data_IF_117588001817
#
_entry.id   IF_117588001817
#
_cell.length_a   1.000
_cell.length_b   1.000
_cell.length_c   1.000
_cell.angle_alpha   90.00
_cell.angle_beta   90.00
_cell.angle_gamma   90.00
#
_symmetry.space_group_name_H-M   'P 1'
#
loop_
_entity.id
_entity.type
_entity.pdbx_description
1 polymer ?
#
# COMPACT_ATOMS: atom_id res chain seq x y z
N UNK A 1 25.08 -28.94 32.81
CA UNK A 1 23.89 -29.00 32.19
C UNK A 1 23.78 -27.67 31.94
N UNK A 2 24.05 -27.41 29.90
CA UNK A 2 23.72 -26.16 29.60
C UNK A 2 22.23 -25.59 29.24
N UNK A 3 21.98 -24.17 29.64
CA UNK A 3 20.97 -23.60 29.97
C UNK A 3 20.17 -23.80 28.18
N UNK A 4 19.34 -24.91 27.81
CA UNK A 4 18.74 -24.17 26.59
C UNK A 4 18.28 -22.66 26.26
N UNK A 5 18.38 -21.90 26.12
CA UNK A 5 18.10 -20.34 25.88
C UNK A 5 16.92 -20.54 24.25
N UNK A 6 15.98 -20.85 24.69
CA UNK A 6 15.03 -21.53 23.69
C UNK A 6 14.74 -19.54 22.97
N UNK A 7 14.84 -19.25 21.86
CA UNK A 7 14.66 -18.16 21.49
C UNK A 7 13.42 -18.02 21.12
N UNK A 8 12.69 -16.47 21.86
CA UNK A 8 11.26 -16.53 21.23
C UNK A 8 11.09 -16.59 19.85
N UNK A 9 10.37 -17.15 19.52
CA UNK A 9 9.70 -17.59 18.50
C UNK A 9 8.66 -15.80 17.57
N UNK A 10 8.93 -14.86 18.47
CA UNK A 10 8.98 -13.48 17.97
C UNK A 10 10.18 -12.76 17.37
N UNK A 11 11.20 -12.70 18.00
CA UNK A 11 12.27 -12.58 18.26
C UNK A 11 13.18 -13.12 16.39
N UNK A 12 12.79 -14.42 16.06
CA UNK A 12 13.10 -15.06 14.85
C UNK A 12 12.27 -14.27 13.77
N UNK A 13 10.99 -14.04 14.09
CA UNK A 13 10.59 -13.71 12.79
C UNK A 13 10.87 -12.15 12.29
N UNK A 14 10.91 -11.50 13.64
CA UNK A 14 11.72 -10.06 13.25
C UNK A 14 13.40 -9.87 12.89
N UNK A 15 13.88 -10.79 13.39
CA UNK A 15 15.66 -10.66 12.83
C UNK A 15 15.70 -11.32 10.80
N UNK A 16 14.59 -12.37 10.88
CA UNK A 16 14.23 -12.81 9.20
C UNK A 16 13.42 -11.17 8.68
N UNK A 17 12.50 -11.00 8.93
CA UNK A 17 12.33 -9.37 8.16
C UNK A 17 13.19 -8.48 8.08
N UNK A 18 13.97 -8.32 9.71
CA UNK A 18 14.85 -7.14 9.08
C UNK A 18 16.04 -7.44 8.03
N UNK A 19 16.13 -8.70 7.93
CA UNK A 19 17.45 -9.41 6.94
C UNK A 19 16.70 -9.30 5.09
N UNK A 20 15.68 -9.78 5.43
CA UNK A 20 15.00 -9.74 3.99
C UNK A 20 14.69 -8.00 3.88
N UNK A 21 14.30 -6.90 4.32
CA UNK A 21 14.54 -5.91 4.06
C UNK A 21 15.64 -5.12 3.82
N UNK A 22 17.01 -5.67 4.01
CA UNK A 22 17.89 -4.99 4.47
C UNK A 22 18.68 -5.26 2.42
N UNK A 23 17.95 -6.87 2.36
CA UNK A 23 18.48 -7.11 0.83
C UNK A 23 17.35 -6.88 0.26
N UNK A 24 16.42 -6.45 0.13
CA UNK A 24 15.19 -5.70 -0.97
C UNK A 24 15.91 -4.57 -0.91
N UNK A 25 16.16 -3.61 0.25
CA UNK A 25 16.45 -2.27 0.20
C UNK A 25 18.10 -2.21 -1.38
N UNK A 26 18.93 -2.92 -0.37
CA UNK A 26 20.21 -2.71 -1.69
C UNK A 26 19.87 -3.27 -3.12
N UNK A 27 19.08 -4.39 -3.16
CA UNK A 27 18.77 -4.95 -4.69
C UNK A 27 18.02 -3.34 -5.40
N UNK A 28 16.91 -2.45 -4.42
CA UNK A 28 16.62 -1.48 -5.29
C UNK A 28 17.13 -0.75 -5.45
N UNK A 29 17.75 -0.26 -4.59
CA UNK A 29 18.76 0.71 -4.70
C UNK A 29 19.97 0.62 -6.18
N UNK A 30 20.39 -0.47 -6.38
CA UNK A 30 20.96 -0.97 -7.52
C UNK A 30 20.39 -0.68 -8.51
N UNK A 31 19.48 -1.09 -8.73
CA UNK A 31 18.32 -1.49 -9.65
C UNK A 31 17.38 -0.34 -10.05
N UNK A 32 17.46 0.80 -9.40
CA UNK A 32 16.60 1.92 -10.25
C UNK A 32 17.11 2.96 -9.33
N UNK A 33 17.78 3.90 -9.76
CA UNK A 33 18.15 5.21 -8.92
C UNK A 33 17.04 6.12 -8.30
N UNK A 34 16.41 6.40 -9.58
CA UNK A 34 14.81 6.98 -9.10
C UNK A 34 14.70 6.56 -7.67
N UNK A 35 14.03 5.47 -7.69
CA UNK A 35 13.69 4.68 -6.37
C UNK A 35 14.75 4.64 -5.09
N UNK A 36 16.20 4.57 -5.72
CA UNK A 36 17.01 5.15 -4.81
C UNK A 36 17.21 6.12 -3.91
N UNK A 37 17.08 7.27 -5.51
CA UNK A 37 16.52 8.31 -4.30
C UNK A 37 14.67 8.66 -3.25
N UNK A 38 14.16 8.16 -3.52
CA UNK A 38 12.73 7.98 -2.48
C UNK A 38 13.21 7.53 -1.58
N UNK A 39 13.98 5.97 -1.33
CA UNK A 39 14.60 5.36 -0.39
C UNK A 39 15.62 6.08 0.45
N UNK A 40 16.79 6.77 0.20
CA UNK A 40 17.09 7.78 0.92
C UNK A 40 16.16 8.85 1.38
N UNK A 41 15.63 9.02 0.42
CA UNK A 41 13.97 10.32 1.78
C UNK A 41 13.07 9.76 2.22
N UNK A 42 12.79 8.69 2.39
CA UNK A 42 11.79 7.75 3.38
C UNK A 42 12.17 7.61 4.54
N UNK A 43 13.80 6.73 4.21
CA UNK A 43 14.32 6.33 5.18
C UNK A 43 14.30 4.97 6.17
N UNK A 44 14.08 4.64 7.33
CA UNK A 44 13.81 3.16 7.19
C UNK A 44 12.83 2.37 7.05
N UNK A 45 13.12 1.27 6.53
CA UNK A 45 11.50 0.44 5.76
C UNK A 45 11.19 0.20 7.23
N UNK A 46 9.92 0.14 7.32
CA UNK A 46 8.57 -0.09 8.51
C UNK A 46 7.76 -0.98 7.73
N UNK A 47 7.60 -1.31 6.20
CA UNK A 47 6.93 -2.72 6.36
C UNK A 47 6.76 -3.75 7.23
N UNK A 48 5.73 -4.02 7.27
CA UNK A 48 5.00 -5.27 8.15
C UNK A 48 3.94 -6.39 7.60
N UNK A 49 4.33 -6.94 8.03
CA UNK A 49 3.20 -7.98 7.77
C UNK A 49 2.47 -8.40 8.80
N UNK A 50 0.76 -8.77 8.66
CA UNK A 50 0.11 -8.34 9.72
C UNK A 50 -0.05 -10.02 10.13
N UNK A 51 0.62 -10.43 11.00
CA UNK A 51 0.67 -11.75 11.32
C UNK A 51 -0.41 -12.32 12.47
N UNK A 52 -1.48 -11.59 13.17
CA UNK A 52 -2.56 -11.77 13.88
C UNK A 52 -3.60 -12.27 13.20
N UNK A 53 -4.54 -12.89 13.88
CA UNK A 53 -6.26 -13.44 13.32
C UNK A 53 -5.59 -14.54 12.49
N UNK A 54 -6.78 -15.12 11.59
CA UNK A 54 -6.95 -15.32 10.34
C UNK A 54 -7.00 -15.06 9.37
N UNK A 55 -6.41 -15.88 8.31
CA UNK A 55 -6.73 -14.98 6.68
C UNK A 55 -8.70 -15.04 6.73
N UNK A 56 -9.31 -15.68 7.39
CA UNK A 56 -10.64 -14.84 6.83
C UNK A 56 -10.89 -13.51 8.01
N UNK A 57 -9.95 -13.30 8.73
CA UNK A 57 -10.10 -11.94 9.66
C UNK A 57 -9.55 -10.88 8.97
N UNK A 58 -8.50 -11.17 8.01
CA UNK A 58 -7.99 -10.56 7.17
C UNK A 58 -8.75 -9.61 5.97
N UNK A 59 -9.61 -10.89 5.83
CA UNK A 59 -10.52 -10.50 4.22
C UNK A 59 -11.93 -9.49 4.65
N UNK A 60 -12.43 -10.21 6.04
CA UNK A 60 -13.01 -9.75 6.53
C UNK A 60 -12.57 -8.26 7.01
N UNK A 61 -11.69 -7.87 7.48
CA UNK A 61 -11.16 -5.99 7.83
C UNK A 61 -11.29 -5.72 6.80
N UNK A 62 -10.52 -6.02 5.43
CA UNK A 62 -10.56 -5.36 3.90
C UNK A 62 -11.36 -5.21 3.58
N UNK A 63 -12.50 -5.63 3.68
CA UNK A 63 -13.78 -5.28 3.31
C UNK A 63 -14.71 -4.50 4.34
N UNK A 64 -14.55 -4.47 5.36
CA UNK A 64 -14.64 -2.95 6.18
C UNK A 64 -14.35 -2.11 5.92
N UNK A 65 -12.97 -1.75 6.26
CA UNK A 65 -12.40 -0.60 5.79
C UNK A 65 -12.40 -0.22 3.74
N UNK A 66 -12.87 -0.67 3.12
CA UNK A 66 -13.73 -0.03 1.60
C UNK A 66 -13.81 1.16 1.81
N UNK A 67 -13.26 2.79 1.44
CA UNK A 67 -14.04 3.43 1.02
C UNK A 67 -14.79 3.88 2.51
N UNK A 68 -13.76 4.28 3.29
CA UNK A 68 -14.24 4.38 4.55
C UNK A 68 -12.79 5.21 5.11
N UNK A 69 -13.01 6.18 5.58
CA UNK A 69 -12.23 7.09 6.71
C UNK A 69 -11.28 5.82 8.08
N UNK A 70 -9.58 5.93 8.29
CA UNK A 70 -9.26 4.85 9.03
C UNK A 70 -10.66 4.92 10.78
N UNK A 71 -10.25 5.79 11.10
CA UNK A 71 -11.18 5.82 12.37
C UNK A 71 -12.80 5.81 12.00
N UNK A 72 -13.74 5.96 11.14
CA UNK A 72 -15.22 5.49 10.90
C UNK A 72 -14.50 3.62 10.79
N UNK A 73 -14.36 3.25 9.91
CA UNK A 73 -13.70 1.70 9.67
C UNK A 73 -12.88 1.28 10.33
N UNK A 74 -12.02 1.43 11.70
CA UNK A 74 -12.07 1.07 13.26
C UNK A 74 -13.27 1.02 13.84
N UNK A 75 -14.25 1.63 13.77
CA UNK A 75 -14.95 2.29 14.70
C UNK A 75 -16.34 0.68 14.61
N UNK A 76 -16.75 0.75 12.91
CA UNK A 76 -17.29 -0.28 12.76
C UNK A 76 -17.10 -1.87 13.00
N UNK A 77 -15.65 -1.93 12.46
CA UNK A 77 -14.89 -2.91 12.64
C UNK A 77 -14.87 -3.39 14.48
N UNK A 78 -14.80 -2.97 15.45
CA UNK A 78 -14.67 -2.88 16.47
C UNK A 78 -15.96 -3.37 17.15
N UNK A 79 -17.04 -2.52 16.77
CA UNK A 79 -18.10 -3.04 16.82
C UNK A 79 -19.03 -4.03 16.16
N UNK A 80 -18.23 -4.61 15.59
CA UNK A 80 -18.52 -6.03 14.83
C UNK A 80 -17.62 -6.74 15.84
N UNK A 81 -16.80 -6.99 16.18
CA UNK A 81 -15.72 -8.00 17.10
C UNK A 81 -16.08 -7.58 18.38
N UNK A 82 -16.82 -6.24 18.70
CA UNK A 82 -17.20 -6.53 20.31
C UNK A 82 -18.76 -7.00 20.50
N UNK A 83 -19.56 -7.63 19.24
CA UNK A 83 -20.46 -8.35 18.97
C UNK A 83 -20.22 -9.83 19.57
N UNK A 84 -19.21 -10.29 18.82
CA UNK A 84 -18.78 -11.25 19.00
C UNK A 84 -17.53 -11.62 20.04
N UNK A 85 -17.75 -11.68 21.09
CA UNK A 85 -17.20 -11.89 21.85
C UNK A 85 -14.95 -11.00 21.88
N UNK A 86 -14.88 -10.11 20.79
CA UNK A 86 -13.92 -9.57 20.52
C UNK A 86 -13.08 -9.98 19.85
N UNK A 87 -13.63 -11.17 18.83
CA UNK A 87 -13.02 -11.80 18.00
C UNK A 87 -13.64 -11.76 16.44
N UNK A 88 -13.36 -11.63 15.17
CA UNK A 88 -14.30 -11.87 13.81
C UNK A 88 -14.86 -13.48 14.10
N UNK A 89 -15.92 -13.33 13.91
CA UNK A 89 -16.71 -14.60 14.21
C UNK A 89 -16.70 -15.75 12.55
N UNK A 90 -16.37 -16.87 12.96
CA UNK A 90 -16.87 -17.78 12.11
C UNK A 90 -17.86 -17.36 11.18
N UNK A 91 -17.10 -18.29 9.51
CA UNK A 91 -18.15 -17.74 8.36
C UNK A 91 -19.76 -18.13 8.55
N UNK A 92 -19.76 -19.48 9.11
CA UNK A 92 -21.01 -19.82 9.45
C UNK A 92 -22.00 -18.78 10.97
N UNK A 93 -21.28 -18.33 11.61
CA UNK A 93 -21.80 -17.58 12.49
C UNK A 93 -22.08 -15.55 11.64
N UNK A 94 -21.43 -15.68 10.96
CA UNK A 94 -21.78 -14.20 10.28
C UNK A 94 -22.94 -14.54 8.87
N UNK A 95 -23.26 -15.88 8.40
CA UNK A 95 -24.22 -16.23 7.80
C UNK A 95 -25.74 -16.29 8.45
N UNK A 96 -25.24 -16.79 9.77
CA UNK A 96 -26.56 -17.06 10.46
C UNK A 96 -26.64 -15.84 11.42
N UNK A 97 -26.00 -14.41 11.07
CA UNK A 97 -26.57 -13.61 11.59
C UNK A 97 -27.36 -12.38 11.06
N UNK A 98 -28.22 -12.09 11.57
CA UNK A 98 -29.55 -11.50 10.72
C UNK A 98 -28.98 -9.79 9.97
N UNK A 99 -29.32 -9.38 8.72
CA UNK A 99 -28.77 -8.21 7.91
C UNK A 99 -28.59 -6.88 8.72
N UNK A 100 -29.72 -7.05 9.61
CA UNK A 100 -30.52 -6.31 10.07
C UNK A 100 -29.42 -5.77 11.28
N UNK A 101 -29.09 -6.87 11.83
CA UNK A 101 -27.85 -6.91 13.24
C UNK A 101 -27.08 -6.46 12.75
N UNK A 102 -26.06 -6.68 11.68
CA UNK A 102 -25.37 -6.20 11.09
C UNK A 102 -24.84 -5.18 10.77
N UNK A 103 -26.14 -4.63 10.11
CA UNK A 103 -26.28 -3.42 9.58
C UNK A 103 -26.14 -2.05 10.85
N UNK A 104 -26.90 -2.64 11.72
CA UNK A 104 -26.80 -1.80 13.74
C UNK A 104 -25.47 -1.95 13.90
N UNK A 105 -24.25 -2.37 13.61
CA UNK A 105 -23.46 -2.04 13.82
C UNK A 105 -22.28 -1.26 12.67
N UNK A 106 -22.98 -0.55 11.99
CA UNK A 106 -22.80 0.40 10.97
C UNK A 106 -22.07 0.03 9.88
N UNK A 107 -22.26 -1.54 9.54
CA UNK A 107 -22.42 -1.78 7.66
C UNK A 107 -22.89 -1.48 6.98
N UNK A 108 -22.87 -0.97 5.55
CA UNK A 108 -23.75 -0.93 4.63
C UNK A 108 -24.64 -2.19 4.47
N UNK A 109 -25.22 -1.65 3.55
CA UNK A 109 -26.23 -3.05 2.88
C UNK A 109 -25.40 -3.93 1.71
N UNK A 110 -24.51 -3.15 1.63
CA UNK A 110 -23.56 -3.52 0.42
C UNK A 110 -22.60 -4.47 1.01
N UNK A 111 -21.73 -4.00 2.35
CA UNK A 111 -20.67 -4.73 3.02
C UNK A 111 -21.02 -5.92 3.92
N UNK A 112 -22.49 -5.80 4.11
CA UNK A 112 -23.81 -6.93 4.73
C UNK A 112 -23.53 -8.45 3.40
N UNK A 113 -24.12 -7.90 2.36
CA UNK A 113 -23.70 -8.45 1.27
C UNK A 113 -22.43 -9.34 1.11
N UNK A 114 -21.53 -8.64 1.04
CA UNK A 114 -20.29 -9.13 0.75
C UNK A 114 -19.87 -9.56 1.81
N UNK A 115 -19.81 -9.56 3.33
CA UNK A 115 -19.53 -10.37 4.30
C UNK A 115 -20.13 -11.72 4.39
N UNK A 116 -21.42 -11.61 3.55
CA UNK A 116 -22.26 -12.97 3.74
C UNK A 116 -21.71 -13.50 2.53
N UNK A 117 -21.60 -13.29 1.63
CA UNK A 117 -21.01 -14.16 0.39
C UNK A 117 -19.70 -14.51 0.43
N UNK A 118 -18.52 -13.75 1.01
CA UNK A 118 -17.19 -14.53 1.36
C UNK A 118 -17.51 -15.12 2.39
N UNK A 119 -18.31 -15.59 3.56
CA UNK A 119 -18.89 -16.58 4.65
C UNK A 119 -19.48 -17.90 3.69
N UNK A 120 -20.00 -17.28 3.11
CA UNK A 120 -20.93 -18.72 2.27
C UNK A 120 -19.58 -19.64 1.04
N UNK A 121 -18.73 -18.70 0.73
CA UNK A 121 -17.69 -19.01 0.01
C UNK A 121 -16.91 -19.99 0.90
N UNK A 122 -16.49 -19.52 1.83
CA UNK A 122 -15.23 -20.25 2.62
C UNK A 122 -16.02 -21.06 3.26
N UNK A 123 -17.12 -21.58 4.02
CA UNK A 123 -17.92 -22.48 4.44
C UNK A 123 -18.24 -23.68 3.54
N UNK A 124 -18.32 -22.92 1.70
CA UNK A 124 -18.34 -24.53 0.89
C UNK A 124 -17.07 -24.96 0.69
N UNK A 125 -15.84 -24.29 1.07
CA UNK A 125 -14.60 -24.52 0.22
C UNK A 125 -14.33 -24.07 -1.07
N UNK A 126 -15.37 -22.97 -1.28
CA UNK A 126 -14.56 -22.44 -3.01
C UNK A 126 -13.50 -21.44 -2.57
N UNK A 127 -13.63 -20.78 -1.50
CA UNK A 127 -11.99 -20.12 -1.54
C UNK A 127 -11.56 -20.84 0.02
N UNK A 128 -10.66 -21.42 -0.22
CA UNK A 128 -9.75 -22.41 0.65
C UNK A 128 -9.42 -21.55 1.50
N UNK A 129 -9.08 -20.18 1.96
CA UNK A 129 -8.33 -19.37 2.95
C UNK A 129 -7.42 -20.16 3.85
N UNK A 130 -7.71 -21.36 4.31
CA UNK A 130 -6.77 -22.11 5.44
C UNK A 130 -5.70 -22.77 4.53
N UNK A 131 -5.19 -22.61 3.34
CA UNK A 131 -4.20 -23.29 2.43
C UNK A 131 -4.20 -22.46 1.38
N UNK A 132 -4.84 -21.17 1.52
CA UNK A 132 -4.15 -19.98 0.54
C UNK A 132 -2.72 -20.00 0.49
N UNK A 133 -1.95 -20.03 1.62
CA UNK A 133 -0.60 -20.07 1.53
C UNK A 133 0.26 -20.49 0.62
N UNK A 134 -0.09 -21.75 0.38
CA UNK A 134 0.31 -22.96 -0.28
C UNK A 134 0.24 -22.75 -2.27
N UNK A 135 -0.63 -21.55 -2.25
CA UNK A 135 -1.18 -21.33 -3.94
C UNK A 135 -0.44 -20.17 -4.45
N UNK A 136 0.20 -19.92 -5.65
CA UNK A 136 0.70 -18.87 -5.99
C UNK A 136 -0.21 -17.69 -5.96
N UNK A 137 0.66 -16.69 -6.40
CA UNK A 137 0.23 -15.56 -6.35
C UNK A 137 -1.21 -15.13 -7.31
N UNK A 138 -0.99 -16.10 -8.46
CA UNK A 138 -2.39 -15.38 -9.54
C UNK A 138 -3.38 -16.04 -9.16
N UNK A 139 -3.42 -17.67 -8.83
CA UNK A 139 -4.23 -18.84 -7.91
C UNK A 139 -5.34 -17.90 -6.58
N UNK A 140 -4.17 -17.14 -5.95
CA UNK A 140 -4.73 -16.14 -5.15
C UNK A 140 -6.03 -14.97 -5.29
N UNK A 141 -5.34 -14.22 -6.04
CA UNK A 141 -5.93 -13.50 -7.11
C UNK A 141 -7.37 -13.72 -7.27
N UNK A 142 -7.10 -14.86 -8.00
CA UNK A 142 -8.69 -15.50 -8.74
C UNK A 142 -9.18 -16.40 -8.07
N UNK A 143 -8.69 -16.75 -7.15
CA UNK A 143 -9.75 -17.35 -5.57
C UNK A 143 -10.34 -16.59 -5.07
N UNK A 144 -9.78 -14.87 -4.72
CA UNK A 144 -10.01 -13.98 -3.83
C UNK A 144 -11.13 -12.97 -4.73
N UNK A 145 -10.79 -13.18 -5.64
CA UNK A 145 -11.77 -12.40 -6.86
C UNK A 145 -13.17 -12.93 -6.98
N UNK A 146 -13.22 -14.01 -6.92
CA UNK A 146 -14.76 -14.73 -6.88
C UNK A 146 -15.62 -14.56 -6.00
N UNK A 147 -15.06 -13.32 -4.48
CA UNK A 147 -15.79 -13.07 -3.67
C UNK A 147 -16.19 -11.98 -3.89
N UNK A 148 -17.82 -11.14 -3.69
CA UNK A 148 -18.50 -10.31 -4.43
C UNK A 148 -17.93 -8.61 -3.52
N UNK A 149 -17.37 -7.63 -4.07
CA UNK A 149 -16.45 -6.82 -3.47
C UNK A 149 -15.34 -6.88 -3.27
N UNK A 150 -14.95 -7.75 -3.48
CA UNK A 150 -13.20 -8.40 -3.48
C UNK A 150 -12.63 -8.35 -4.91
N UNK A 151 -11.77 -7.02 -5.15
CA UNK A 151 -11.54 -6.97 -6.59
C UNK A 151 -9.23 -7.10 -6.61
N UNK A 152 -9.19 -7.22 -7.97
CA UNK A 152 -7.49 -7.32 -7.96
C UNK A 152 -7.11 -6.78 -6.71
N UNK A 153 -7.23 -5.74 -6.87
CA UNK A 153 -6.18 -4.63 -5.71
C UNK A 153 -6.35 -4.86 -4.45
N UNK A 154 -7.42 -5.28 -4.15
CA UNK A 154 -7.70 -5.90 -2.58
C UNK A 154 -7.23 -7.14 -2.28
N UNK A 155 -6.98 -8.57 -3.20
CA UNK A 155 -6.25 -9.23 -3.04
C UNK A 155 -4.99 -9.25 -3.05
N UNK A 156 -4.07 -8.33 -3.97
CA UNK A 156 -2.96 -7.83 -3.87
C UNK A 156 -2.33 -6.91 -2.51
N UNK A 157 -3.35 -6.43 -1.95
CA UNK A 157 -3.45 -6.10 -0.77
C UNK A 157 -2.98 -6.85 0.39
N UNK A 158 -3.95 -8.15 -0.04
CA UNK A 158 -3.61 -9.31 0.97
C UNK A 158 -2.72 -9.90 0.82
N UNK A 159 -1.73 -10.55 -0.49
CA UNK A 159 -0.68 -10.87 -0.36
C UNK A 159 0.23 -10.04 -0.03
N UNK A 160 0.03 -8.63 -0.21
CA UNK A 160 1.54 -7.90 0.37
C UNK A 160 1.84 -8.01 2.14
N UNK A 161 0.23 -7.70 3.15
CA UNK A 161 0.06 -7.44 4.04
C UNK A 161 -0.01 -8.50 4.72
N UNK A 162 -0.53 -9.14 4.26
CA UNK A 162 -0.56 -10.76 5.08
C UNK A 162 -0.44 -11.73 4.72
N UNK A 163 0.00 -12.11 3.70
CA UNK A 163 0.72 -13.56 3.40
C UNK A 163 2.42 -12.82 3.01
N UNK A 164 2.52 -11.85 3.20
CA UNK A 164 3.55 -11.30 3.03
C UNK A 164 4.53 -11.35 1.99
N UNK A 165 3.92 -11.67 0.63
CA UNK A 165 4.43 -11.49 -0.66
C UNK A 165 6.03 -10.73 -0.72
N UNK A 166 6.77 -11.06 -1.22
CA UNK A 166 7.47 -9.83 -1.69
C UNK A 166 7.97 -9.64 -2.94
N UNK A 167 6.84 -9.77 -3.61
CA UNK A 167 7.04 -9.42 -5.48
C UNK A 167 5.43 -8.84 -5.96
N UNK A 168 4.83 -8.34 -4.98
CA UNK A 168 3.30 -8.24 -5.38
C UNK A 168 3.67 -6.52 -5.79
N UNK A 169 3.33 -6.37 -7.49
CA UNK A 169 3.00 -4.69 -8.01
C UNK A 169 2.17 -4.44 -8.12
N UNK A 170 0.93 -3.86 -6.95
CA UNK A 170 -0.56 -3.36 -7.34
C UNK A 170 -0.18 -1.94 -8.70
N UNK A 171 -0.22 -2.27 -10.39
CA UNK A 171 -0.01 -1.24 -11.33
C UNK A 171 -0.90 0.00 -11.02
N UNK A 172 -2.61 -0.85 -11.20
CA UNK A 172 -3.59 -0.11 -11.37
C UNK A 172 -3.65 0.61 -9.60
N UNK A 173 -2.63 0.42 -8.93
CA UNK A 173 -2.93 1.21 -7.53
C UNK A 173 -2.77 2.90 -7.80
N UNK A 174 -4.11 3.60 -7.19
CA UNK A 174 -3.83 5.52 -7.73
C UNK A 174 -2.34 5.86 -6.70
N UNK A 175 -1.93 5.50 -5.83
CA UNK A 175 -0.98 5.86 -5.08
C UNK A 175 0.11 5.88 -5.31
N UNK A 176 0.54 4.08 -6.13
CA UNK A 176 1.77 3.86 -6.65
C UNK A 176 1.85 4.70 -7.87
N UNK A 177 1.10 4.79 -8.62
CA UNK A 177 0.85 5.70 -10.16
C UNK A 177 1.23 7.10 -9.86
N UNK A 178 0.01 7.51 -8.75
CA UNK A 178 1.07 9.19 -8.29
C UNK A 178 2.59 9.26 -7.59
N UNK A 179 2.73 7.75 -7.00
CA UNK A 179 4.17 8.50 -6.64
C UNK A 179 5.56 8.17 -7.56
N UNK A 180 5.07 7.52 -8.85
CA UNK A 180 5.66 7.33 -9.95
C UNK A 180 5.52 8.33 -11.14
N UNK A 181 4.36 9.00 -11.08
CA UNK A 181 4.46 9.89 -11.74
C UNK A 181 5.42 11.27 -10.79
N UNK A 182 5.36 11.35 -9.43
CA UNK A 182 5.96 12.03 -8.60
C UNK A 182 7.66 11.92 -8.97
N UNK A 183 7.64 10.90 -8.67
CA UNK A 183 9.07 10.31 -8.63
C UNK A 183 10.19 10.23 -10.27
N UNK A 184 9.77 9.51 -11.13
CA UNK A 184 9.87 9.65 -12.48
C UNK A 184 9.32 10.58 -13.37
N UNK A 185 8.86 11.90 -12.90
CA UNK A 185 8.47 12.85 -13.65
C UNK A 185 7.98 13.06 -14.99
N UNK A 186 6.79 12.24 -14.90
CA UNK A 186 6.10 11.53 -16.09
C UNK A 186 4.54 12.71 -16.24
N UNK A 187 4.46 13.21 -17.92
CA UNK A 187 3.70 13.65 -17.90
C UNK A 187 2.20 13.73 -17.51
N UNK A 188 1.71 12.28 -17.50
CA UNK A 188 0.46 12.32 -16.28
C UNK A 188 0.59 11.07 -15.66
N UNK A 189 -0.50 10.72 -15.20
CA UNK A 189 -0.72 9.32 -14.23
C UNK A 189 -0.03 8.39 -15.26
N UNK A 190 1.09 7.41 -15.69
CA UNK A 190 1.34 6.44 -15.63
C UNK A 190 0.24 5.75 -16.16
N UNK A 191 0.19 4.50 -17.07
CA UNK A 191 -0.99 3.64 -17.98
C UNK A 191 -0.30 2.13 -16.73
N UNK A 192 -0.67 0.72 -16.65
CA UNK A 192 -0.51 -0.34 -15.76
C UNK A 192 0.60 -0.46 -16.43
N UNK A 193 0.74 -0.82 -18.00
CA UNK A 193 2.22 -1.17 -18.89
C UNK A 193 3.17 -0.34 -18.10
N UNK A 194 3.00 1.09 -18.15
CA UNK A 194 4.08 1.98 -18.09
C UNK A 194 4.23 1.56 -16.49
N UNK A 195 3.44 1.11 -15.48
CA UNK A 195 4.48 1.02 -14.30
C UNK A 195 4.79 -0.11 -14.32
N UNK A 196 4.53 -1.22 -14.93
CA UNK A 196 4.83 -2.76 -14.87
C UNK A 196 6.50 -2.50 -15.71
N UNK A 197 6.54 -1.62 -16.74
CA UNK A 197 7.81 -1.86 -17.06
C UNK A 197 8.67 -0.69 -16.49
N UNK A 198 8.64 0.46 -15.36
CA UNK A 198 9.30 0.78 -14.38
C UNK A 198 9.24 -0.33 -13.38
N UNK A 199 8.99 -0.68 -13.00
CA UNK A 199 8.85 -1.69 -12.01
C UNK A 199 9.44 -3.13 -12.51
N UNK A 200 9.39 -3.53 -13.64
CA UNK A 200 10.31 -4.74 -14.08
C UNK A 200 11.74 -5.05 -13.08
N UNK A 201 12.73 -3.65 -12.70
CA UNK A 201 14.15 -3.86 -12.27
C UNK A 201 13.49 -4.55 -10.56
N UNK A 202 11.82 -3.84 -10.03
CA UNK A 202 12.52 -4.25 -8.44
C UNK A 202 11.94 -5.45 -8.50
N UNK A 203 11.77 -6.69 -9.14
CA UNK A 203 11.61 -7.97 -8.70
C UNK A 203 12.97 -8.42 -8.33
N UNK A 204 12.68 -9.14 -7.39
CA UNK A 204 11.83 -9.78 -6.80
C UNK A 204 11.52 -9.28 -5.65
N UNK A 205 11.61 -7.98 -4.98
CA UNK A 205 11.25 -6.81 -4.23
C UNK A 205 10.28 -6.05 -4.35
N UNK A 206 9.53 -5.83 -4.99
CA UNK A 206 8.53 -5.40 -5.49
C UNK A 206 7.33 -4.53 -4.65
N UNK A 207 7.18 -5.44 -3.72
CA UNK A 207 6.44 -5.09 -2.44
C UNK A 207 6.84 -3.63 -1.55
N UNK A 208 7.94 -3.99 -1.49
CA UNK A 208 8.99 -3.20 -0.95
C UNK A 208 9.20 -1.66 -1.55
N UNK A 209 9.20 -1.94 -2.83
CA UNK A 209 9.36 -0.76 -3.49
C UNK A 209 7.87 0.17 -3.39
N UNK A 210 6.87 -0.51 -3.23
CA UNK A 210 5.20 0.02 -3.69
C UNK A 210 5.25 0.31 -2.42
N UNK A 211 5.80 -0.11 -0.78
CA UNK A 211 5.96 0.88 0.19
C UNK A 211 6.26 1.79 0.14
N UNK A 212 7.66 1.82 -0.17
CA UNK A 212 8.59 3.30 0.08
C UNK A 212 7.49 4.31 -1.03
N UNK A 213 7.05 4.10 -2.49
CA UNK A 213 6.38 4.77 -3.35
C UNK A 213 5.30 5.58 -2.36
N UNK A 214 4.22 4.73 -1.59
CA UNK A 214 3.13 4.70 -0.67
C UNK A 214 3.87 6.15 0.45
N UNK A 215 4.92 5.39 1.59
CA UNK A 215 5.07 6.54 1.83
C UNK A 215 6.33 7.83 1.58
N UNK A 216 6.62 8.03 0.46
CA UNK A 216 7.02 9.11 -0.30
C UNK A 216 5.99 10.20 -0.81
N UNK A 217 4.55 10.07 -0.96
CA UNK A 217 3.88 10.89 -0.76
C UNK A 217 3.35 11.73 0.62
N UNK A 218 3.26 10.93 1.81
CA UNK A 218 3.34 11.14 2.67
C UNK A 218 3.78 12.10 3.40
N UNK A 219 5.43 12.42 3.27
CA UNK A 219 6.40 13.27 3.49
C UNK A 219 6.27 14.02 2.40
N UNK A 220 5.17 14.38 1.22
CA UNK A 220 5.28 15.08 0.81
C UNK A 220 3.70 15.99 1.07
N UNK A 221 3.09 15.63 1.69
CA UNK A 221 1.75 16.36 2.07
C UNK A 221 1.97 16.81 3.58
N UNK A 222 3.28 16.63 4.46
CA UNK A 222 3.55 17.27 5.79
C UNK A 222 3.66 18.67 4.85
N UNK A 223 3.14 19.82 6.01
CA UNK A 223 3.11 21.17 5.55
C UNK A 223 4.81 21.53 6.51
N UNK A 224 5.73 22.10 5.44
CA UNK A 224 7.04 22.11 6.22
C UNK A 224 8.18 21.73 5.49
N UNK A 225 7.88 21.21 4.43
CA UNK A 225 9.53 20.24 3.83
C UNK A 225 9.92 21.40 2.81
N UNK A 226 10.82 21.86 2.73
CA UNK A 226 11.73 22.59 1.59
C UNK A 226 11.30 22.17 0.39
N UNK A 227 10.78 22.97 -0.72
CA UNK A 227 10.99 22.47 -2.07
C UNK A 227 12.87 22.86 -2.24
N UNK A 228 13.20 21.53 -2.68
CA UNK A 228 14.42 22.19 -3.24
C UNK A 228 14.76 23.23 -4.24
N UNK A 229 14.87 24.43 -3.81
CA UNK A 229 15.76 25.33 -4.56
C UNK A 229 16.42 25.19 -5.40
N UNK A 230 15.73 25.29 -6.97
CA UNK A 230 16.62 24.94 -8.65
C UNK A 230 17.57 26.31 -8.32
N UNK A 231 18.92 25.92 -7.80
CA UNK A 231 20.08 26.34 -8.19
C UNK A 231 19.97 27.09 -9.35
N UNK A 232 19.07 28.58 -9.92
CA UNK A 232 19.13 28.78 -11.45
C UNK A 232 21.18 29.21 -11.34
N UNK A 233 21.61 29.08 -12.26
CA UNK A 233 23.16 29.59 -12.41
C UNK A 233 22.36 31.02 -13.22
N UNK A 234 22.83 32.13 -12.65
CA UNK A 234 22.53 33.37 -12.97
C UNK A 234 24.10 33.39 -13.93
N UNK A 235 23.78 33.84 -15.21
CA UNK A 235 24.96 34.01 -15.78
C UNK A 235 24.91 35.33 -16.31
N UNK A 236 25.97 36.18 -15.55
CA UNK A 236 25.66 37.53 -15.40
C UNK A 236 26.26 37.97 -16.46
N UNK A 237 25.68 38.32 -17.70
CA UNK A 237 26.33 39.06 -18.82
C UNK A 237 26.06 40.59 -18.08
N UNK A 238 27.23 41.38 -17.68
CA UNK A 238 27.87 42.32 -17.99
C UNK A 238 27.47 43.71 -19.36
N UNK A 239 26.54 44.24 -19.73
CA UNK A 239 26.62 45.30 -20.58
C UNK A 239 26.72 46.84 -20.44
N UNK A 240 27.37 47.42 -20.83
CA UNK A 240 28.41 48.73 -20.13
C UNK A 240 27.07 49.91 -20.79
N UNK A 241 27.30 50.38 -20.04
CA UNK A 241 27.10 52.41 -19.83
C UNK A 241 27.23 52.65 -21.36
N UNK A 242 26.12 53.31 -21.85
CA UNK A 242 26.88 54.42 -22.60
C UNK A 242 25.44 55.86 -22.67
N UNK A 243 26.03 56.95 -21.87
CA UNK A 243 24.68 57.62 -22.00
C UNK A 243 24.92 58.55 -23.27
N UNK A 244 24.25 59.62 -23.64
CA UNK A 244 23.81 60.19 -24.73
C UNK A 244 22.33 60.96 -24.75
N UNK A 245 21.59 61.88 -24.45
CA UNK A 245 21.55 63.15 -24.39
C UNK A 245 20.76 63.60 -25.70
N UNK A 246 19.53 63.63 -26.28
CA UNK A 246 18.92 64.72 -26.89
C UNK A 246 17.68 65.01 -27.08
N UNK A 247 17.29 65.79 -26.35
CA UNK A 247 15.84 66.95 -26.24
C UNK A 247 15.51 66.90 -27.83
N UNK A 248 13.94 67.42 -27.30
CA UNK A 248 13.40 68.15 -28.30
C UNK A 248 12.78 67.92 -29.35
N UNK A 249 11.49 67.79 -29.49
CA UNK A 249 10.58 68.52 -30.07
C UNK A 249 9.28 68.09 -30.41
N UNK A 250 7.91 68.11 -30.01
CA UNK A 250 7.13 69.06 -30.29
C UNK A 250 6.72 68.90 -31.08
N UNK A 251 4.83 68.85 -31.18
CA UNK A 251 3.98 69.28 -32.14
C UNK A 251 3.64 68.69 -33.47
N UNK A 252 2.63 67.57 -33.45
CA UNK A 252 0.98 68.14 -33.93
C UNK A 252 0.30 67.15 -34.05
#
# INVERSE_FOLDING_TARGET
>A
MPSDTAISIPHVHAVIFLIMHRKAINHLKRADPVLARVIERVGPCRYTVRADGTHFDAVVRAIVYQQLSGSAAFTIHSRLLGRFGGVTPQPQVLLDTPDSELRALGLSRQKTGYLKDLSRRVACGEVPLSTLHDLDDDAIITALTTVKGVGVWTAQMFLMFRLGRPDVLPDLDLGIRKAIQRAYRTRGLPTSERVQRIGAPWSPFSSVACWYLWRSLELADTPGTPAAKRQGGSGARQRGTRKETRARRAAR
#
